data_IF_168273337296
#
_entry.id   IF_168273337296
#
_cell.length_a   1.000
_cell.length_b   1.000
_cell.length_c   1.000
_cell.angle_alpha   90.00
_cell.angle_beta   90.00
_cell.angle_gamma   90.00
#
_symmetry.space_group_name_H-M   'P 1'
#
loop_
_entity.id
_entity.type
_entity.pdbx_description
1 polymer ?
#
# COMPACT_ATOMS: atom_id res chain seq x y z
N UNK A 1 -19.07 54.63 11.05
CA UNK A 1 -19.41 52.93 10.74
C UNK A 1 -18.08 52.58 11.13
N UNK A 2 -17.22 51.19 11.56
CA UNK A 2 -16.48 50.54 11.45
C UNK A 2 -16.10 49.99 10.41
N UNK A 3 -15.34 49.56 10.02
CA UNK A 3 -14.14 48.82 9.29
C UNK A 3 -14.66 47.26 9.28
N UNK A 4 -15.20 46.44 8.61
CA UNK A 4 -15.36 44.78 8.95
C UNK A 4 -14.21 44.69 8.14
N UNK A 5 -13.12 43.74 9.20
CA UNK A 5 -11.91 42.85 8.74
C UNK A 5 -11.98 41.61 9.02
N UNK A 6 -12.05 40.86 8.28
CA UNK A 6 -11.81 39.09 8.29
C UNK A 6 -10.60 38.98 8.25
N UNK A 7 -10.20 37.98 9.10
CA UNK A 7 -8.69 37.15 9.10
C UNK A 7 -8.90 36.01 8.78
N UNK A 8 -8.21 34.99 8.09
CA UNK A 8 -8.49 33.22 7.51
C UNK A 8 -6.97 32.39 8.04
N UNK A 9 -7.25 31.61 8.69
CA UNK A 9 -6.14 30.85 9.27
C UNK A 9 -6.73 29.47 8.73
N UNK A 10 -5.64 28.20 8.21
CA UNK A 10 -6.22 27.10 8.37
C UNK A 10 -4.79 26.41 9.49
N UNK A 11 -5.89 26.08 10.52
CA UNK A 11 -5.13 24.90 11.49
C UNK A 11 -5.65 23.64 11.38
N UNK A 12 -4.50 22.79 11.84
CA UNK A 12 -4.87 21.43 12.07
C UNK A 12 -5.59 20.89 13.66
N UNK A 13 -6.69 20.41 13.97
CA UNK A 13 -7.18 20.29 14.77
C UNK A 13 -7.11 18.71 15.34
N UNK A 14 -6.78 18.03 14.85
CA UNK A 14 -6.53 16.65 15.04
C UNK A 14 -4.80 16.00 14.80
N UNK A 15 -4.15 15.79 16.15
CA UNK A 15 -2.96 14.99 15.68
C UNK A 15 -2.57 13.87 14.61
N UNK A 16 -1.59 14.41 13.90
CA UNK A 16 -1.08 13.23 13.35
C UNK A 16 -0.64 11.76 13.47
N UNK A 17 -1.60 10.80 12.88
CA UNK A 17 -1.42 9.76 13.10
C UNK A 17 -0.73 8.46 12.58
N UNK A 18 0.06 8.56 12.26
CA UNK A 18 0.66 7.07 11.58
C UNK A 18 0.09 6.17 11.74
N UNK A 19 -0.40 5.64 10.42
CA UNK A 19 -0.77 4.27 9.65
C UNK A 19 -0.23 3.45 9.17
N UNK A 20 1.05 3.46 9.66
CA UNK A 20 2.10 2.42 8.87
C UNK A 20 1.60 0.81 9.20
N UNK A 21 1.33 0.51 10.53
CA UNK A 21 1.12 -0.70 10.68
C UNK A 21 0.04 -1.38 10.19
N UNK A 22 -0.63 -0.29 9.37
CA UNK A 22 -1.87 -1.07 8.57
C UNK A 22 -1.42 -1.62 7.01
N UNK A 23 -0.21 -0.70 7.02
CA UNK A 23 0.76 -1.53 5.67
C UNK A 23 1.10 -3.15 6.24
N UNK A 24 2.23 -3.13 7.10
CA UNK A 24 2.71 -4.55 7.91
C UNK A 24 1.58 -5.50 7.96
N UNK A 25 0.07 -5.32 8.84
CA UNK A 25 -1.14 -5.90 8.86
C UNK A 25 -1.46 -6.77 7.56
N UNK A 26 -1.75 -6.21 5.87
CA UNK A 26 -1.90 -5.80 4.68
C UNK A 26 -0.76 -6.52 4.34
N UNK A 27 0.33 -6.78 4.55
CA UNK A 27 1.46 -7.30 4.02
C UNK A 27 1.67 -9.08 4.39
N UNK A 28 1.88 -8.59 5.39
CA UNK A 28 1.64 -10.13 6.20
C UNK A 28 1.01 -11.43 5.57
N UNK A 29 -0.58 -11.51 5.40
CA UNK A 29 -0.56 -12.79 4.43
C UNK A 29 0.03 -12.63 2.86
N UNK A 30 0.38 -11.70 2.41
CA UNK A 30 1.18 -11.97 1.02
C UNK A 30 2.50 -12.60 1.41
N UNK A 31 3.12 -12.01 2.15
CA UNK A 31 4.87 -12.78 3.01
C UNK A 31 4.46 -14.13 2.68
N UNK A 32 3.16 -14.48 3.72
CA UNK A 32 3.16 -15.82 3.88
C UNK A 32 3.04 -17.17 2.55
N UNK A 33 1.70 -16.50 1.72
CA UNK A 33 1.74 -16.57 0.20
C UNK A 33 2.69 -16.87 -0.39
N UNK A 34 3.86 -15.87 -0.48
CA UNK A 34 5.07 -15.90 -1.26
C UNK A 34 6.00 -17.05 -0.85
N UNK A 35 6.00 -17.40 0.50
CA UNK A 35 6.82 -18.23 1.22
C UNK A 35 6.29 -19.51 1.24
N UNK A 36 4.76 -19.55 0.97
CA UNK A 36 4.24 -20.71 0.93
C UNK A 36 4.77 -21.32 -0.95
N UNK A 37 4.55 -20.16 -1.70
CA UNK A 37 4.45 -20.78 -2.75
C UNK A 37 5.96 -20.90 -3.31
N UNK A 38 7.02 -20.55 -3.08
CA UNK A 38 8.45 -20.95 -2.83
C UNK A 38 8.88 -21.72 -2.27
N UNK A 39 8.06 -22.43 -1.41
CA UNK A 39 8.07 -24.24 -0.62
C UNK A 39 7.49 -25.13 -1.38
N UNK A 40 6.25 -24.63 -2.27
CA UNK A 40 5.88 -25.47 -3.33
C UNK A 40 6.48 -25.61 -4.55
N UNK A 41 7.10 -24.68 -5.12
CA UNK A 41 7.50 -24.63 -6.28
C UNK A 41 9.25 -25.75 -6.44
N UNK A 42 9.80 -25.29 -4.87
CA UNK A 42 11.08 -26.06 -4.18
C UNK A 42 10.68 -27.82 -4.20
N UNK A 43 10.07 -28.01 -4.34
CA UNK A 43 9.07 -29.47 -3.88
C UNK A 43 8.80 -30.13 -5.45
N UNK A 44 8.49 -29.38 -6.25
CA UNK A 44 8.14 -29.64 -7.38
C UNK A 44 9.09 -29.72 -8.33
N UNK A 45 9.89 -28.62 -8.09
CA UNK A 45 11.61 -28.42 -9.01
C UNK A 45 12.30 -30.21 -7.92
N UNK A 46 12.37 -30.44 -7.09
CA UNK A 46 13.31 -31.82 -6.37
C UNK A 46 12.40 -32.92 -7.23
N UNK A 47 10.93 -33.18 -7.29
CA UNK A 47 10.44 -34.00 -8.40
C UNK A 47 11.00 -34.06 -9.16
N UNK A 48 10.63 -33.24 -10.00
CA UNK A 48 11.42 -32.74 -11.58
C UNK A 48 12.66 -33.54 -11.83
N UNK A 49 13.41 -33.17 -10.78
CA UNK A 49 14.90 -33.56 -10.70
C UNK A 49 15.30 -34.73 -10.19
N UNK A 50 14.77 -35.49 -9.39
CA UNK A 50 14.50 -36.43 -8.64
C UNK A 50 14.62 -37.58 -9.27
N UNK A 51 13.28 -37.69 -9.99
CA UNK A 51 13.35 -38.65 -11.08
C UNK A 51 14.54 -38.49 -12.46
N UNK A 52 15.38 -39.48 -12.62
CA UNK A 52 16.24 -39.69 -13.58
C UNK A 52 15.34 -39.39 -15.71
N UNK A 53 14.33 -38.48 -15.38
CA UNK A 53 13.58 -38.87 -16.53
C UNK A 53 14.02 -37.54 -17.47
N UNK A 54 14.22 -37.91 -18.49
CA UNK A 54 14.52 -37.08 -19.81
C UNK A 54 13.36 -37.29 -20.53
N UNK A 55 12.75 -36.02 -20.99
CA UNK A 55 11.97 -36.05 -22.19
C UNK A 55 11.33 -34.87 -21.98
N UNK A 56 10.71 -34.68 -23.48
CA UNK A 56 9.85 -33.66 -23.54
C UNK A 56 8.59 -33.63 -22.46
N UNK A 57 8.09 -33.90 -21.66
CA UNK A 57 7.14 -33.76 -20.84
C UNK A 57 7.81 -33.44 -19.59
N UNK A 58 8.87 -33.49 -19.40
CA UNK A 58 9.51 -32.99 -18.27
C UNK A 58 10.10 -31.86 -18.60
N UNK A 59 10.50 -31.13 -19.68
CA UNK A 59 11.06 -29.65 -20.15
C UNK A 59 9.48 -28.94 -19.56
N UNK A 60 7.95 -29.62 -20.74
CA UNK A 60 6.77 -28.89 -20.25
C UNK A 60 6.75 -28.06 -19.06
N UNK A 61 7.01 -29.68 -18.00
CA UNK A 61 6.56 -28.93 -16.57
C UNK A 61 7.54 -28.29 -16.35
N UNK A 62 8.58 -28.61 -16.54
CA UNK A 62 9.90 -27.01 -16.42
C UNK A 62 9.04 -25.83 -16.43
N UNK A 63 8.98 -25.99 -17.67
CA UNK A 63 9.00 -24.44 -18.57
C UNK A 63 7.12 -24.06 -17.93
N UNK A 64 6.64 -24.52 -17.64
CA UNK A 64 5.27 -24.20 -16.93
C UNK A 64 5.34 -24.26 -15.39
N UNK A 65 5.93 -24.44 -14.60
CA UNK A 65 6.06 -24.68 -13.36
C UNK A 65 6.59 -23.20 -12.87
N UNK A 66 8.35 -22.83 -14.06
CA UNK A 66 8.77 -20.95 -14.39
C UNK A 66 7.48 -20.53 -14.48
N UNK A 67 6.83 -20.80 -15.41
CA UNK A 67 5.76 -19.50 -15.74
C UNK A 67 4.88 -19.26 -14.66
N UNK A 68 4.21 -20.27 -14.39
CA UNK A 68 3.56 -20.42 -12.74
C UNK A 68 4.26 -19.42 -11.60
N UNK A 69 5.24 -19.73 -11.35
CA UNK A 69 5.99 -19.08 -10.65
C UNK A 69 6.34 -17.84 -10.73
N UNK A 70 7.02 -17.17 -12.10
CA UNK A 70 6.77 -15.96 -12.29
C UNK A 70 5.53 -15.32 -12.28
N UNK A 71 4.43 -15.86 -12.83
CA UNK A 71 2.90 -15.39 -12.34
C UNK A 71 2.80 -14.61 -11.14
N UNK A 72 2.85 -16.22 -10.28
CA UNK A 72 2.73 -15.90 -8.99
C UNK A 72 3.68 -14.46 -8.44
N UNK A 73 4.48 -14.68 -8.28
CA UNK A 73 5.62 -13.63 -8.13
C UNK A 73 5.22 -12.22 -8.49
N UNK A 74 4.58 -11.87 -9.88
CA UNK A 74 4.52 -10.77 -10.41
C UNK A 74 2.55 -10.40 -9.28
N UNK A 75 1.89 -11.48 -9.52
CA UNK A 75 0.80 -11.08 -8.57
C UNK A 75 1.08 -10.36 -7.32
N UNK A 76 1.78 -11.03 -6.54
CA UNK A 76 2.24 -10.71 -5.16
C UNK A 76 2.99 -8.92 -5.04
N UNK A 77 4.13 -8.83 -5.84
CA UNK A 77 4.68 -7.45 -6.58
C UNK A 77 3.47 -6.28 -6.71
N UNK A 78 2.39 -7.11 -7.44
CA UNK A 78 1.25 -5.74 -8.00
C UNK A 78 0.39 -5.50 -6.56
N UNK A 79 0.02 -6.71 -5.70
CA UNK A 79 -0.98 -6.58 -4.82
C UNK A 79 0.08 -5.78 -3.81
N UNK A 80 1.26 -6.02 -3.61
CA UNK A 80 1.98 -5.04 -2.41
C UNK A 80 2.01 -3.69 -2.82
N UNK A 81 2.11 -3.60 -4.12
CA UNK A 81 2.13 -1.69 -5.02
C UNK A 81 0.77 -1.07 -4.70
N UNK A 82 -0.49 -2.01 -4.59
CA UNK A 82 -2.04 -1.42 -4.56
C UNK A 82 -1.78 -1.04 -2.81
N UNK A 83 -1.55 -2.06 -1.79
CA UNK A 83 -1.65 -2.13 -0.48
C UNK A 83 -0.63 -0.64 -0.70
N UNK A 84 0.45 -0.62 -0.70
CA UNK A 84 1.22 1.25 -0.48
C UNK A 84 0.51 1.81 -0.80
N UNK A 85 -0.17 2.15 -2.06
CA UNK A 85 -0.93 3.32 -3.05
C UNK A 85 -1.85 3.22 -2.23
N UNK A 86 -2.55 2.51 -1.56
CA UNK A 86 -4.04 2.10 -1.15
C UNK A 86 -4.53 3.20 0.57
N UNK A 87 -3.16 2.68 1.02
CA UNK A 87 -2.34 2.98 2.71
C UNK A 87 -2.08 4.86 2.56
N UNK A 88 -1.51 4.94 0.96
CA UNK A 88 -0.30 6.26 1.03
C UNK A 88 -2.07 7.51 0.83
N UNK A 89 -2.31 6.86 0.03
CA UNK A 89 -3.94 7.79 -0.28
C UNK A 89 -4.67 7.88 0.90
N UNK A 90 -4.91 7.00 1.75
CA UNK A 90 -5.41 7.01 2.81
C UNK A 90 -4.91 8.08 4.36
N UNK A 91 -3.75 8.00 4.10
CA UNK A 91 -3.15 9.26 5.11
C UNK A 91 -3.41 10.24 4.44
N UNK A 92 -3.27 10.54 3.28
CA UNK A 92 -3.23 11.88 2.15
C UNK A 92 -4.73 12.58 2.78
N UNK A 93 -6.18 11.80 2.85
CA UNK A 93 -6.97 11.85 2.58
C UNK A 93 -7.23 12.42 4.30
N UNK A 94 -6.58 11.36 5.07
CA UNK A 94 -6.86 11.17 6.90
C UNK A 94 -6.51 13.12 7.01
N UNK A 95 -5.41 13.43 6.56
CA UNK A 95 -4.26 14.47 6.75
C UNK A 95 -5.31 16.03 6.25
N UNK A 96 -5.70 16.02 5.32
CA UNK A 96 -6.39 16.50 4.67
C UNK A 96 -7.59 16.77 5.62
N UNK A 97 -8.60 16.37 6.23
CA UNK A 97 -9.83 15.81 7.01
C UNK A 97 -9.38 16.63 8.21
N UNK A 98 -8.07 16.22 8.52
CA UNK A 98 -7.53 17.21 10.02
C UNK A 98 -7.80 18.71 9.94
N UNK A 99 -7.07 18.95 8.45
CA UNK A 99 -7.50 20.87 8.73
C UNK A 99 -8.68 21.53 8.50
N UNK A 100 -9.21 22.58 9.52
CA UNK A 100 -9.62 23.05 9.07
C UNK A 100 -9.58 24.83 8.99
N UNK A 101 -10.64 25.34 7.79
CA UNK A 101 -10.01 26.96 7.49
C UNK A 101 -10.99 27.33 9.33
N UNK A 102 -10.13 27.78 9.63
CA UNK A 102 -10.80 29.27 10.62
C UNK A 102 -11.05 30.78 10.03
N UNK A 103 -11.95 31.16 10.06
CA UNK A 103 -12.41 32.82 9.86
C UNK A 103 -12.50 33.67 11.04
N UNK A 104 -11.66 34.58 11.39
CA UNK A 104 -12.45 35.40 12.61
C UNK A 104 -12.63 36.95 11.64
N UNK A 105 -14.18 37.30 12.32
CA UNK A 105 -13.99 38.60 11.52
C UNK A 105 -14.76 40.29 12.83
N UNK A 106 -13.89 40.90 12.77
CA UNK A 106 -14.12 42.15 13.80
C UNK A 106 -14.00 43.13 12.99
N UNK A 107 -14.72 44.10 13.90
CA UNK A 107 -15.43 45.66 13.34
C UNK A 107 -13.80 46.13 13.89
N UNK A 108 -13.31 47.29 12.88
CA UNK A 108 -12.59 47.90 13.84
C UNK A 108 -12.90 49.37 14.11
N UNK A 109 -13.15 49.79 14.98
CA UNK A 109 -13.66 50.98 15.65
C UNK A 109 -12.52 52.03 15.93
N UNK A 110 -11.34 51.92 15.63
CA UNK A 110 -10.40 53.00 15.43
C UNK A 110 -9.85 53.02 14.07
N UNK A 111 -10.17 54.58 13.95
CA UNK A 111 -10.22 54.86 12.88
C UNK A 111 -10.24 56.61 13.84
N UNK A 112 -9.00 57.05 13.99
CA UNK A 112 -8.54 58.50 13.55
C UNK A 112 -8.20 58.96 12.28
#
# INVERSE_FOLDING_TARGET
MGQQRTFQATEQLIPNKDYSDKKKALKNPIDGIGENDERFYSYVNKIIISEDQKGKIIDAMKKETTSRMNHDEGLCEDVTRKINKAVTTFNEQVAEMKLQRISVTYEDHNME
#
